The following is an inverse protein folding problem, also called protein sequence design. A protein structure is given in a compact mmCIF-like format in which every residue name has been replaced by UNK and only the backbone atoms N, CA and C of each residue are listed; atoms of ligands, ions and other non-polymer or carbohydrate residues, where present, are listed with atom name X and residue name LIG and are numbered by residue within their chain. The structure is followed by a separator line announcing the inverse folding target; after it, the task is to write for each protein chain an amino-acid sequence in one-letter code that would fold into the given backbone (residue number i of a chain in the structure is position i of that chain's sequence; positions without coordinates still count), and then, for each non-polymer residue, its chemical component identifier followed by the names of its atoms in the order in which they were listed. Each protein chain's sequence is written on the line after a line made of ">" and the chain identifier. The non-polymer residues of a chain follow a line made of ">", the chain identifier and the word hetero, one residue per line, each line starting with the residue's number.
data_IF_540833754174
#
_entry.id   IF_540833754174
#
_cell.length_a   1.000
_cell.length_b   1.000
_cell.length_c   1.000
_cell.angle_alpha   90.00
_cell.angle_beta   90.00
_cell.angle_gamma   90.00
#
_symmetry.space_group_name_H-M   'P 1'
#
loop_
_entity.id
_entity.type
_entity.pdbx_description
1 polymer ?
#
# COMPACT_ATOMS: atom_id res chain seq x y z
N UNK A 1 4.08 -19.28 4.99
CA UNK A 1 2.80 -19.46 5.71
C UNK A 1 1.34 -19.02 5.86
N UNK A 2 0.99 -17.80 5.66
CA UNK A 2 -0.17 -17.08 5.71
C UNK A 2 -0.70 -17.53 4.10
N UNK A 3 -0.20 -18.09 3.28
CA UNK A 3 -0.69 -18.36 2.09
C UNK A 3 -1.70 -20.00 2.20
N UNK A 4 -0.51 -20.71 2.99
CA UNK A 4 -0.97 -21.70 3.04
C UNK A 4 -2.00 -22.13 4.10
N UNK A 5 -2.05 -21.15 5.25
CA UNK A 5 -3.11 -21.59 6.42
C UNK A 5 -4.30 -20.76 5.36
N UNK A 6 -4.50 -19.72 4.58
CA UNK A 6 -5.62 -19.47 3.58
C UNK A 6 -6.67 -20.45 2.72
N UNK A 7 -5.31 -20.98 2.31
CA UNK A 7 -5.47 -22.11 1.36
C UNK A 7 -6.11 -23.14 2.06
N UNK A 8 -5.83 -23.70 3.12
CA UNK A 8 -5.99 -25.00 3.83
C UNK A 8 -6.96 -25.17 4.81
N UNK A 9 -6.93 -24.12 5.24
CA UNK A 9 -8.09 -23.60 6.20
C UNK A 9 -8.48 -22.27 6.57
N UNK A 10 -9.13 -21.96 5.57
CA UNK A 10 -9.72 -20.39 5.33
C UNK A 10 -10.75 -20.47 6.55
N UNK A 11 -11.09 -19.35 7.03
CA UNK A 11 -12.39 -19.51 8.16
C UNK A 11 -13.60 -18.55 7.20
N UNK A 12 -13.25 -18.46 5.98
CA UNK A 12 -14.68 -18.08 4.99
C UNK A 12 -14.06 -18.58 3.37
N UNK A 13 -15.16 -18.93 2.89
CA UNK A 13 -15.29 -19.33 1.72
C UNK A 13 -16.49 -19.03 0.94
N UNK A 14 -16.58 -17.78 -0.12
CA UNK A 14 -17.03 -17.22 -0.74
C UNK A 14 -17.10 -17.26 -1.74
N UNK A 15 -18.20 -16.57 -2.98
CA UNK A 15 -17.85 -16.46 -4.28
C UNK A 15 -17.67 -14.48 -3.92
N UNK A 16 -16.67 -14.14 -5.23
CA UNK A 16 -16.64 -12.90 -5.27
C UNK A 16 -15.88 -12.20 -6.51
N UNK A 17 -16.34 -10.89 -6.53
CA UNK A 17 -15.87 -10.78 -8.14
C UNK A 17 -15.00 -11.06 -9.27
N UNK A 18 -13.85 -12.27 -8.05
CA UNK A 18 -12.74 -12.59 -8.86
C UNK A 18 -12.48 -14.12 -8.75
N UNK A 19 -13.60 -14.93 -8.40
CA UNK A 19 -14.30 -16.34 -8.14
C UNK A 19 -14.54 -16.42 -6.72
N UNK A 20 -14.11 -17.93 -6.72
CA UNK A 20 -14.24 -18.67 -5.51
C UNK A 20 -12.69 -17.82 -4.38
N UNK A 21 -13.09 -17.41 -3.41
CA UNK A 21 -12.21 -16.81 -2.44
C UNK A 21 -12.20 -17.32 -1.35
N UNK A 22 -11.33 -17.58 -0.84
CA UNK A 22 -10.72 -18.10 0.78
C UNK A 22 -10.11 -16.94 1.12
N UNK A 23 -10.92 -17.14 2.92
CA UNK A 23 -10.54 -15.82 3.51
C UNK A 23 -9.91 -16.25 5.03
N UNK A 24 -9.43 -15.33 5.82
CA UNK A 24 -8.90 -15.24 7.12
C UNK A 24 -9.07 -13.82 7.30
N UNK A 25 -9.57 -13.47 8.21
CA UNK A 25 -9.83 -12.19 9.23
C UNK A 25 -8.72 -11.97 9.88
N UNK A 26 -8.87 -10.41 10.35
CA UNK A 26 -7.63 -9.93 11.30
C UNK A 26 -6.29 -10.72 11.60
N UNK A 27 -5.76 -10.82 10.08
CA UNK A 27 -4.37 -11.41 10.12
C UNK A 27 -2.85 -10.30 9.86
N UNK A 28 -2.56 -10.36 10.84
CA UNK A 28 -1.45 -9.31 10.84
C UNK A 28 0.04 -10.65 10.88
N UNK A 29 1.32 -9.70 10.57
CA UNK A 29 2.73 -9.73 10.45
C UNK A 29 3.67 -8.94 10.87
N UNK A 30 4.92 -9.48 10.71
CA UNK A 30 5.69 -7.97 11.42
C UNK A 30 7.23 -8.32 10.49
N UNK A 31 7.39 -7.44 9.99
CA UNK A 31 9.08 -7.56 8.87
C UNK A 31 9.93 -6.94 9.98
N UNK A 32 10.87 -7.84 10.36
CA UNK A 32 11.68 -7.24 11.49
C UNK A 32 13.12 -6.30 10.73
N UNK A 33 13.30 -7.14 9.16
CA UNK A 33 14.43 -6.01 8.32
C UNK A 33 13.49 -5.70 7.48
N UNK A 34 13.05 -4.48 7.22
CA UNK A 34 12.29 -4.15 6.04
C UNK A 34 13.44 -3.45 4.71
N UNK A 35 14.60 -3.74 5.39
CA UNK A 35 15.60 -3.58 4.06
C UNK A 35 15.73 -4.15 3.32
N UNK A 36 15.00 -5.37 3.63
CA UNK A 36 15.65 -7.03 2.85
C UNK A 36 14.29 -7.09 1.79
N UNK A 37 13.73 -6.18 1.30
CA UNK A 37 12.48 -6.22 1.19
C UNK A 37 12.31 -6.29 -0.67
N UNK A 38 13.65 -6.39 -1.07
CA UNK A 38 13.78 -6.38 -2.45
C UNK A 38 14.45 -8.14 -2.72
N UNK A 39 14.16 -8.84 -1.45
CA UNK A 39 14.67 -10.43 -1.33
C UNK A 39 13.46 -10.99 -1.20
N UNK A 40 12.10 -10.62 -1.83
CA UNK A 40 11.29 -11.49 -1.99
C UNK A 40 11.23 -12.86 -2.51
N UNK A 41 10.65 -13.87 -2.00
CA UNK A 41 10.80 -14.83 -2.33
C UNK A 41 10.25 -15.41 -3.34
N UNK A 42 10.73 -15.74 -5.04
CA UNK A 42 10.50 -16.07 -6.19
C UNK A 42 10.27 -17.21 -6.32
N UNK A 43 10.11 -18.15 -5.40
CA UNK A 43 9.49 -19.70 -5.32
C UNK A 43 7.98 -19.37 -5.54
N UNK A 44 7.47 -18.47 -4.51
CA UNK A 44 5.63 -18.26 -4.00
C UNK A 44 5.33 -17.09 -5.31
N UNK A 45 6.00 -16.08 -5.28
CA UNK A 45 5.55 -15.62 -6.77
C UNK A 45 6.73 -14.72 -7.95
N UNK A 46 6.56 -15.03 -8.98
CA UNK A 46 7.30 -14.39 -9.84
C UNK A 46 7.18 -12.50 -9.59
N UNK A 47 7.43 -12.48 -8.31
CA UNK A 47 7.93 -10.46 -8.29
C UNK A 47 8.23 -9.76 -9.85
N UNK A 48 7.33 -9.13 -10.70
CA UNK A 48 8.14 -8.36 -11.73
C UNK A 48 8.66 -7.35 -10.71
N UNK A 49 10.12 -7.18 -10.34
CA UNK A 49 10.67 -6.21 -9.90
C UNK A 49 10.67 -4.78 -10.76
N UNK A 50 10.49 -4.65 -12.14
CA UNK A 50 10.81 -3.72 -12.50
C UNK A 50 9.28 -2.94 -12.86
N UNK A 51 8.09 -3.90 -12.61
CA UNK A 51 6.84 -3.10 -12.48
C UNK A 51 7.00 -2.95 -11.22
N UNK A 52 7.18 -3.33 -9.91
CA UNK A 52 7.19 -2.78 -8.56
C UNK A 52 7.79 -1.32 -8.76
N UNK A 53 9.25 -1.19 -9.44
CA UNK A 53 9.30 0.36 -9.08
C UNK A 53 8.87 0.90 -9.72
N UNK A 54 8.35 0.86 -11.25
CA UNK A 54 7.65 1.66 -11.93
C UNK A 54 6.34 2.31 -11.21
N UNK A 55 5.88 0.90 -10.34
CA UNK A 55 4.63 1.48 -10.00
C UNK A 55 5.15 2.05 -8.70
N UNK A 56 6.12 2.22 -7.62
CA UNK A 56 7.41 3.19 -6.98
C UNK A 56 7.32 4.15 -7.29
N UNK A 57 7.80 4.64 -8.28
CA UNK A 57 8.46 6.05 -8.95
C UNK A 57 7.28 6.70 -9.78
N UNK A 58 5.79 6.28 -10.14
CA UNK A 58 4.46 6.50 -10.37
C UNK A 58 3.84 7.12 -9.28
N UNK A 59 3.67 6.74 -8.17
CA UNK A 59 3.31 7.18 -6.64
C UNK A 59 4.18 8.34 -6.35
N UNK A 60 5.41 7.93 -6.58
CA UNK A 60 6.18 9.50 -5.81
C UNK A 60 6.09 10.42 -6.65
N UNK A 61 5.78 10.29 -8.14
CA UNK A 61 5.60 11.32 -8.94
C UNK A 61 4.66 12.31 -8.46
N UNK A 62 3.73 11.53 -7.78
CA UNK A 62 2.12 12.43 -7.59
C UNK A 62 1.47 12.49 -8.82
N UNK A 63 1.38 11.27 -9.74
CA UNK A 63 0.90 11.52 -11.20
C UNK A 63 -0.49 10.87 -11.28
N UNK A 64 -1.29 11.33 -12.22
CA UNK A 64 -2.58 10.95 -12.09
C UNK A 64 -3.12 10.30 -13.23
N UNK A 65 -3.60 10.10 -14.31
CA UNK A 65 -4.13 8.80 -14.87
C UNK A 65 -3.42 9.43 -16.67
N UNK A 66 -3.43 10.32 -16.72
CA UNK A 66 -2.52 10.79 -17.58
C UNK A 66 -0.56 10.08 -17.51
N UNK A 67 -0.07 10.50 -16.31
CA UNK A 67 0.94 9.89 -16.05
C UNK A 67 1.20 8.08 -15.94
N UNK A 68 -0.21 7.55 -15.39
CA UNK A 68 -0.26 6.21 -14.99
C UNK A 68 -0.08 5.34 -16.49
N UNK A 69 -0.63 6.27 -17.38
CA UNK A 69 -0.96 5.44 -19.04
C UNK A 69 0.21 5.42 -19.55
N UNK A 70 1.18 6.37 -18.93
CA UNK A 70 2.74 6.78 -20.04
C UNK A 70 3.40 5.09 -19.32
N UNK A 71 3.36 5.33 -18.19
CA UNK A 71 4.12 4.25 -16.87
C UNK A 71 3.99 3.12 -17.08
N UNK A 72 2.42 2.77 -17.57
CA UNK A 72 2.26 1.60 -17.80
C UNK A 72 1.56 0.89 -18.82
N UNK A 73 2.54 2.07 -20.40
CA UNK A 73 1.91 1.48 -21.64
C UNK A 73 2.29 0.24 -22.11
N UNK A 74 1.75 -0.89 -22.07
CA UNK A 74 1.78 -2.06 -22.66
C UNK A 74 1.17 -2.75 -21.46
N UNK A 75 0.88 -2.31 -20.52
CA UNK A 75 0.79 -2.82 -19.31
C UNK A 75 -1.26 -2.83 -18.99
N UNK A 76 -1.85 -3.80 -19.90
CA UNK A 76 -3.18 -3.32 -19.79
C UNK A 76 -3.97 -3.72 -18.42
N UNK A 77 -2.89 -5.10 -17.81
CA UNK A 77 -3.84 -5.18 -16.34
C UNK A 77 -3.29 -4.38 -15.22
N UNK A 78 -1.90 -3.63 -15.51
CA UNK A 78 -1.61 -1.94 -14.52
C UNK A 78 -2.21 -1.17 -14.88
N UNK A 79 -3.07 -1.22 -16.14
CA UNK A 79 -3.77 0.50 -16.30
C UNK A 79 -5.37 -0.14 -15.63
N UNK A 80 -5.84 -0.79 -15.54
CA UNK A 80 -7.26 -1.52 -15.06
C UNK A 80 -7.57 -1.27 -13.74
N UNK A 81 -6.35 -0.99 -12.67
CA UNK A 81 -6.25 -0.28 -11.54
C UNK A 81 -6.24 0.86 -11.36
N UNK A 82 -5.79 1.68 -12.58
CA UNK A 82 -5.39 2.85 -12.23
C UNK A 82 -5.81 3.72 -12.83
N UNK A 83 -6.90 3.11 -13.86
CA UNK A 83 -7.96 4.01 -14.95
C UNK A 83 -9.16 3.80 -14.05
N UNK A 84 -10.22 5.05 -13.62
CA UNK A 84 -11.80 4.97 -13.36
C UNK A 84 -12.37 4.47 -14.78
N UNK A 85 -13.29 4.21 -13.97
CA UNK A 85 -14.49 3.78 -14.98
C UNK A 85 -15.24 4.74 -15.48
N UNK A 86 -15.19 4.19 -16.82
CA UNK A 86 -15.93 5.09 -17.70
C UNK A 86 -17.46 5.60 -17.54
N UNK A 87 -17.83 6.00 -16.37
CA UNK A 87 -18.97 6.51 -16.03
C UNK A 87 -19.07 8.35 -15.33
N UNK A 88 -20.10 8.70 -16.17
CA UNK A 88 -20.60 10.34 -16.06
C UNK A 88 -20.77 10.54 -14.85
N UNK A 89 -21.10 9.72 -13.56
CA UNK A 89 -21.30 9.58 -12.19
C UNK A 89 -19.83 9.64 -11.57
N UNK A 90 -18.73 9.71 -11.88
CA UNK A 90 -17.47 9.24 -11.19
C UNK A 90 -16.72 10.92 -11.47
N UNK A 91 -16.63 12.30 -10.47
CA UNK A 91 -15.91 13.22 -10.26
C UNK A 91 -14.54 13.15 -11.30
N UNK A 92 -14.29 13.91 -12.24
CA UNK A 92 -13.20 14.05 -12.84
C UNK A 92 -11.65 14.03 -12.19
N UNK A 93 -11.91 13.88 -10.91
CA UNK A 93 -10.51 13.74 -10.08
C UNK A 93 -11.01 12.85 -9.13
N UNK A 94 -10.99 11.93 -9.75
CA UNK A 94 -10.67 10.11 -9.43
C UNK A 94 -9.81 9.56 -8.80
N UNK A 95 -9.76 10.19 -6.95
CA UNK A 95 -8.24 9.89 -6.55
C UNK A 95 -8.21 8.65 -5.51
N UNK A 96 -8.11 7.57 -6.39
CA UNK A 96 -8.03 6.54 -5.64
C UNK A 96 -6.40 6.40 -5.59
N UNK A 97 -5.89 6.42 -6.68
CA UNK A 97 -4.66 6.69 -6.82
C UNK A 97 -3.75 7.31 -5.19
N UNK A 98 -3.18 6.27 -5.10
CA UNK A 98 -2.18 6.53 -3.62
C UNK A 98 -1.42 7.91 -3.88
N UNK A 99 -0.45 7.41 -4.72
CA UNK A 99 0.39 8.28 -5.37
C UNK A 99 0.22 10.15 -5.18
N UNK A 100 -0.91 10.66 -4.98
CA UNK A 100 -1.23 11.70 -4.79
C UNK A 100 -1.71 11.83 -3.67
N UNK A 101 -1.89 11.01 -2.94
CA UNK A 101 -2.50 11.43 -1.48
C UNK A 101 -1.36 11.24 -0.51
N UNK A 102 -0.39 9.97 -1.27
CA UNK A 102 1.10 10.26 -0.90
C UNK A 102 1.84 11.69 -0.88
N UNK A 103 2.21 11.83 -1.89
CA UNK A 103 3.09 13.07 -1.95
C UNK A 103 2.39 14.52 -1.33
N UNK A 104 0.81 14.32 -1.38
CA UNK A 104 0.40 15.52 -0.49
C UNK A 104 0.94 15.54 1.40
N UNK A 105 0.91 14.55 1.42
CA UNK A 105 1.00 14.37 3.09
C UNK A 105 1.82 14.09 3.32
N UNK A 106 3.31 13.58 2.68
CA UNK A 106 4.22 13.29 3.15
C UNK A 106 5.63 14.33 3.95
N UNK A 107 5.42 16.07 3.02
CA UNK A 107 6.30 16.91 4.06
C UNK A 107 5.80 16.74 5.23
N UNK A 108 4.45 16.82 5.26
CA UNK A 108 3.96 16.90 6.96
C UNK A 108 4.31 15.74 8.11
N UNK A 109 4.53 14.41 7.71
CA UNK A 109 4.56 13.36 8.13
C UNK A 109 6.13 13.45 8.31
N UNK A 110 6.92 14.06 7.47
CA UNK A 110 8.18 14.21 7.60
C UNK A 110 8.74 15.30 8.73
N UNK A 111 8.00 16.23 8.75
CA UNK A 111 8.02 17.56 9.24
C UNK A 111 7.88 17.05 11.09
N UNK A 112 6.81 16.54 11.16
CA UNK A 112 6.51 16.15 12.47
C UNK A 112 7.27 14.81 13.13
N UNK A 113 7.59 14.23 12.51
CA UNK A 113 8.25 13.25 13.04
C UNK A 113 10.13 13.75 12.88
N UNK A 114 10.06 15.00 12.45
CA UNK A 114 11.36 15.57 12.68
C UNK A 114 11.42 16.14 13.93
N UNK A 115 10.62 17.06 14.53
CA UNK A 115 9.50 18.32 15.40
C UNK A 115 9.52 17.17 16.54
N UNK A 116 8.89 15.79 16.47
CA UNK A 116 8.46 15.42 17.72
C UNK A 116 8.57 14.08 17.48
N UNK A 117 9.91 13.14 17.98
CA UNK A 117 10.90 12.22 17.67
C UNK A 117 9.34 10.92 18.71
N UNK A 118 8.94 11.48 19.41
CA UNK A 118 7.98 10.55 20.04
C UNK A 118 6.69 11.01 19.91
N UNK A 119 6.46 11.31 18.50
CA UNK A 119 4.91 11.50 18.06
C UNK A 119 4.28 10.25 17.89
N UNK A 120 3.03 10.23 17.71
CA UNK A 120 1.83 9.35 17.45
C UNK A 120 1.14 9.66 16.36
N UNK A 121 1.32 10.80 15.86
CA UNK A 121 0.27 11.72 15.32
C UNK A 121 0.73 11.49 13.39
N UNK A 122 1.86 10.94 13.47
CA UNK A 122 2.77 10.86 11.89
C UNK A 122 1.77 9.43 10.67
N UNK A 123 0.45 10.05 10.70
CA UNK A 123 -0.24 8.95 10.02
C UNK A 123 -0.90 9.69 8.67
N UNK A 124 -0.20 8.98 7.86
CA UNK A 124 -0.82 8.93 6.24
C UNK A 124 -1.90 8.05 5.97
N UNK A 125 -2.85 8.88 5.61
CA UNK A 125 -4.06 8.53 5.52
C UNK A 125 -4.23 8.26 3.81
N UNK A 126 -4.94 6.95 3.21
CA UNK A 126 -4.93 6.35 1.99
C UNK A 126 -6.48 6.56 1.83
N UNK A 127 -7.36 6.00 2.63
CA UNK A 127 -9.01 5.98 2.30
C UNK A 127 -9.42 7.19 2.76
N UNK A 128 -10.04 7.80 1.91
CA UNK A 128 -10.88 9.20 2.09
C UNK A 128 -12.36 8.93 2.44
N UNK A 129 -12.75 9.53 3.51
CA UNK A 129 -14.36 9.86 3.15
C UNK A 129 -14.92 9.69 1.91
N UNK A 130 -14.42 10.85 1.44
CA UNK A 130 -15.05 10.83 -0.27
C UNK A 130 -14.88 9.69 -0.76
N UNK A 131 -14.43 8.67 -0.40
CA UNK A 131 -14.61 7.03 -1.81
C UNK A 131 -15.36 6.42 -1.40
N UNK A 132 -16.35 7.13 -0.29
CA UNK A 132 -16.95 6.34 -0.15
C UNK A 132 -18.61 6.14 -0.96
N UNK A 133 -18.09 7.51 -1.47
CA UNK A 133 -19.13 7.67 -3.26
C UNK A 133 -19.37 6.88 -4.20
N UNK A 134 -17.98 5.94 -3.80
CA UNK A 134 -17.76 4.87 -4.96
C UNK A 134 -18.50 3.65 -4.57
N UNK A 135 -18.87 3.21 -2.74
CA UNK A 135 -19.63 2.29 -2.71
C UNK A 135 -21.19 2.16 -3.54
N UNK A 136 -21.89 2.96 -3.63
CA UNK A 136 -23.18 2.14 -4.47
C UNK A 136 -23.28 2.22 -5.94
N UNK A 137 -21.75 2.31 -6.12
CA UNK A 137 -21.39 1.73 -7.56
C UNK A 137 -21.24 0.60 -7.65
N UNK A 138 -20.63 0.38 -9.17
CA UNK A 138 -20.61 -1.04 -9.85
C UNK A 138 -19.43 -1.46 -8.96
N UNK A 139 -19.37 -3.05 -8.43
CA UNK A 139 -18.57 -3.60 -7.72
C UNK A 139 -17.10 -3.72 -8.48
N UNK A 140 -17.44 -3.42 -9.59
CA UNK A 140 -15.62 -3.52 -10.85
C UNK A 140 -15.04 -2.20 -10.32
N UNK A 141 -15.62 -1.16 -9.48
CA UNK A 141 -14.61 0.07 -9.36
C UNK A 141 -13.78 0.00 -8.37
N UNK A 142 -12.55 0.06 -8.55
CA UNK A 142 -11.42 -0.06 -7.35
C UNK A 142 -11.82 1.25 -6.24
N UNK A 143 -11.47 0.58 -4.77
CA UNK A 143 -11.83 0.92 -3.79
C UNK A 143 -10.60 0.93 -3.01
N UNK A 144 -9.90 2.20 -2.92
CA UNK A 144 -8.34 1.66 -1.99
C UNK A 144 -8.42 0.87 -0.94
N UNK A 145 -7.54 -0.08 -1.07
CA UNK A 145 -6.97 -1.05 0.01
C UNK A 145 -6.88 -0.74 1.42
N UNK A 146 -5.77 0.31 1.02
CA UNK A 146 -5.04 0.49 2.55
C UNK A 146 -6.13 1.58 2.86
N UNK A 147 -6.10 1.72 4.47
CA UNK A 147 -6.89 2.36 5.01
C UNK A 147 -5.50 3.64 5.66
N UNK A 148 -4.56 3.70 5.89
CA UNK A 148 -3.07 4.36 6.54
C UNK A 148 -2.01 3.91 6.69
N UNK A 149 -1.39 4.23 6.70
CA UNK A 149 0.04 3.97 7.25
C UNK A 149 0.41 5.14 8.39
N UNK A 150 0.76 4.32 9.65
CA UNK A 150 1.49 5.41 10.59
C UNK A 150 2.90 4.87 10.92
N UNK A 151 3.93 6.22 10.78
CA UNK A 151 5.10 6.06 11.30
C UNK A 151 5.54 6.93 12.41
N UNK A 152 6.38 6.11 13.21
CA UNK A 152 6.47 6.19 14.55
C UNK A 152 8.25 6.10 14.46
N UNK A 153 8.42 7.09 15.84
CA UNK A 153 10.15 6.76 16.15
C UNK A 153 9.98 6.15 17.50
N UNK A 154 11.08 4.93 17.85
CA UNK A 154 11.46 4.57 18.66
C UNK A 154 12.47 3.49 18.89
N UNK A 155 12.90 3.75 19.98
CA UNK A 155 14.81 3.10 20.05
C UNK A 155 15.56 3.47 19.27
N UNK A 156 15.63 4.66 18.73
CA UNK A 156 16.23 5.45 17.32
C UNK A 156 15.86 4.72 16.07
N UNK A 157 14.64 3.74 15.95
CA UNK A 157 14.38 3.29 14.70
C UNK A 157 13.14 3.78 14.40
N UNK A 158 13.30 4.17 12.83
CA UNK A 158 11.61 4.47 12.14
C UNK A 158 11.53 3.19 12.15
N UNK A 159 9.84 3.13 12.61
CA UNK A 159 9.08 1.96 12.29
C UNK A 159 8.01 2.67 11.74
N UNK A 160 7.23 1.68 10.84
CA UNK A 160 5.88 1.90 10.17
C UNK A 160 4.47 0.93 10.28
N UNK A 161 3.51 1.23 10.71
CA UNK A 161 2.11 0.39 11.16
C UNK A 161 1.04 0.55 9.45
N UNK A 162 1.15 -0.58 9.18
CA UNK A 162 0.26 -0.61 7.79
C UNK A 162 -1.20 -0.89 7.60
N UNK A 163 -2.49 -0.25 7.57
CA UNK A 163 -3.54 -1.39 8.25
C UNK A 163 -4.46 -1.33 6.64
N UNK A 164 -4.70 -2.37 6.45
CA UNK A 164 -5.16 -2.65 5.18
C UNK A 164 -7.00 -3.45 5.53
N UNK A 165 -7.71 -2.59 4.46
CA UNK A 165 -9.56 -3.33 4.43
C UNK A 165 -9.46 -4.37 4.20
N UNK A 166 -8.34 -4.93 2.70
CA UNK A 166 -8.66 -5.89 2.05
C UNK A 166 -7.20 -6.24 1.11
N UNK A 167 -6.78 -7.16 1.57
CA UNK A 167 -5.72 -7.57 0.80
C UNK A 167 -5.32 -8.97 0.36
N UNK A 168 -5.19 -9.19 -0.75
CA UNK A 168 -4.94 -9.99 -2.10
C UNK A 168 -3.47 -10.83 -1.32
N UNK A 169 -3.69 -11.74 -1.08
CA UNK A 169 -2.00 -12.33 -0.46
C UNK A 169 -1.37 -13.44 -1.45
N UNK A 170 -2.31 -13.76 -2.79
CA UNK A 170 -0.94 -14.32 -3.65
C UNK A 170 -0.57 -13.41 -4.79
N UNK A 171 -1.16 -12.37 -5.03
CA UNK A 171 -1.28 -11.90 -5.95
C UNK A 171 -0.38 -10.33 -6.03
N UNK A 172 -0.97 -9.65 -4.53
CA UNK A 172 -0.58 -7.93 -4.44
C UNK A 172 0.21 -7.70 -3.19
N UNK A 173 0.24 -8.73 -1.91
CA UNK A 173 0.66 -8.52 -0.97
C UNK A 173 2.26 -8.19 -1.16
N UNK A 174 3.16 -9.15 -1.73
CA UNK A 174 4.29 -9.01 -2.37
C UNK A 174 5.02 -7.41 -2.55
N UNK A 175 4.01 -6.74 -3.68
CA UNK A 175 4.31 -5.89 -4.22
C UNK A 175 3.99 -4.74 -3.02
N UNK A 176 2.95 -4.65 -1.96
CA UNK A 176 2.25 -4.03 -1.12
C UNK A 176 3.47 -3.71 0.10
N UNK A 177 4.14 -4.89 0.32
CA UNK A 177 4.81 -4.50 1.38
C UNK A 177 6.57 -4.58 0.32
N UNK A 178 6.49 -4.28 -0.84
CA UNK A 178 7.64 -3.36 -1.36
C UNK A 178 7.56 -1.85 -1.11
N UNK A 179 6.46 -1.64 -1.23
CA UNK A 179 5.97 -0.04 -1.65
C UNK A 179 6.01 0.55 -0.65
N UNK A 180 5.67 -0.22 0.38
CA UNK A 180 5.60 0.37 1.65
C UNK A 180 7.28 0.53 2.51
N UNK A 181 7.83 -0.43 1.96
CA UNK A 181 9.35 -0.35 2.81
C UNK A 181 9.82 0.74 2.07
N UNK A 182 10.05 0.22 0.41
CA UNK A 182 10.76 2.02 -0.24
C UNK A 182 9.99 3.08 0.49
N UNK A 183 9.03 3.61 0.75
CA UNK A 183 8.51 4.44 0.90
C UNK A 183 9.02 4.67 2.39
N UNK A 184 8.94 4.04 3.60
CA UNK A 184 9.60 3.88 4.64
C UNK A 184 11.26 4.67 4.60
N UNK A 185 11.91 3.84 3.65
CA UNK A 185 13.05 4.13 3.35
C UNK A 185 13.23 5.53 2.97
N UNK A 186 12.31 5.72 2.10
CA UNK A 186 12.37 7.84 1.68
C UNK A 186 11.94 7.98 2.83
N UNK A 187 11.43 7.94 3.52
CA UNK A 187 10.95 9.02 4.73
C UNK A 187 12.41 8.58 5.81
N UNK A 188 13.07 7.61 5.84
CA UNK A 188 13.81 7.93 6.60
C UNK A 188 15.11 9.13 5.79
N UNK A 189 15.29 8.64 4.85
CA UNK A 189 16.16 9.50 4.27
C UNK A 189 16.43 10.77 4.00
N UNK A 190 15.13 11.09 4.05
CA UNK A 190 14.69 12.85 4.32
C UNK A 190 14.73 13.29 5.95
N UNK A 191 14.53 12.23 7.04
CA UNK A 191 15.04 12.36 7.82
C UNK A 191 16.47 12.84 8.43
N UNK A 192 17.12 11.82 7.62
CA UNK A 192 18.73 12.07 7.45
C UNK A 192 19.09 12.98 7.20
N UNK A 193 19.01 13.88 6.00
CA UNK A 193 18.93 15.45 5.60
C UNK A 193 18.33 16.16 6.09
N UNK A 194 17.72 16.00 7.69
CA UNK A 194 16.92 16.87 8.24
C UNK A 194 18.06 16.95 9.44
N UNK A 195 19.26 15.71 9.89
CA UNK A 195 20.10 15.70 10.98
C UNK A 195 19.54 14.34 11.68
N UNK A 196 18.80 13.38 11.97
CA UNK A 196 18.01 12.65 12.37
C UNK A 196 19.28 11.25 12.06
N UNK A 197 19.50 10.53 13.28
CA UNK A 197 20.52 9.63 13.44
C UNK A 197 19.61 8.49 13.34
N UNK A 198 18.84 7.98 12.82
CA UNK A 198 17.57 6.69 12.76
C UNK A 198 18.05 5.60 11.67
N UNK A 199 17.50 4.70 12.50
CA UNK A 199 17.76 3.00 11.63
C UNK A 199 16.14 2.54 11.26
N UNK A 200 16.16 1.53 10.20
CA UNK A 200 15.38 1.49 9.74
C UNK A 200 14.97 0.41 10.95
N UNK A 201 13.40 0.75 11.61
CA UNK A 201 12.80 -0.54 12.53
C UNK A 201 11.73 -1.64 11.73
N UNK A 202 10.48 -1.36 12.34
CA UNK A 202 10.09 -2.27 11.80
C UNK A 202 8.99 -2.35 11.06
N UNK A 203 8.35 -3.45 10.64
CA UNK A 203 7.04 -3.19 9.38
C UNK A 203 6.26 -3.62 9.81
N UNK A 204 5.24 -3.56 10.69
CA UNK A 204 3.75 -4.50 10.88
C UNK A 204 2.85 -4.23 10.22
N UNK A 205 1.98 -5.38 9.55
CA UNK A 205 1.60 -5.38 8.91
C UNK A 205 -0.24 -5.75 9.17
N UNK A 206 -1.32 -4.65 8.98
CA UNK A 206 -2.67 -5.76 9.48
C UNK A 206 -3.63 -6.05 8.91
N UNK A 207 -4.36 -6.63 8.24
CA UNK A 207 -5.28 -6.78 7.10
C UNK A 207 -6.70 -7.63 7.91
N UNK A 208 -7.96 -6.81 7.87
CA UNK A 208 -9.12 -6.80 7.99
C UNK A 208 -9.73 -8.25 7.08
N UNK A 209 -9.71 -8.29 6.07
CA UNK A 209 -9.70 -9.51 5.02
C UNK A 209 -8.30 -9.87 4.09
N UNK A 210 -7.93 -10.95 4.67
CA UNK A 210 -6.71 -11.51 4.23
C UNK A 210 -7.20 -12.50 3.17
N UNK A 211 -6.90 -12.36 1.57
CA UNK A 211 -7.96 -13.58 0.65
C UNK A 211 -6.66 -13.65 -0.17
N UNK A 212 -7.39 -15.14 -1.19
CA UNK A 212 -6.91 -15.52 -2.25
C UNK A 212 -7.73 -16.15 -2.61
#
# INVERSE_FOLDING_TARGET
>A
QLNFEIHDNPEYVFDSRIGKTHEITNASFEVEDPSTYHMLNPLINKIDYGYAETFYDFMMSGGGIEEAQQAFKGNESALKFVQPPETDALPKNFNTLYGPRIVKQLPDIINELAANRNSRRATMMILNPDDHALLPLDEKIEYPCCFNATYFIRDDALNVHVDMRSQNTAVVLQIDIYLHARLMKHILDELWKLGSKLQLGKFSYHMVSAHM
#
